data_IF_212027607356
#
_entry.id   IF_212027607356
#
_cell.length_a   1.000
_cell.length_b   1.000
_cell.length_c   1.000
_cell.angle_alpha   90.00
_cell.angle_beta   90.00
_cell.angle_gamma   90.00
#
_symmetry.space_group_name_H-M   'P 1'
#
loop_
_entity.id
_entity.type
_entity.pdbx_description
1 polymer ?
#
# COMPACT_ATOMS: atom_id res chain seq x y z
N UNK A 1 2.05 29.66 -5.26
CA UNK A 1 1.18 30.57 -4.30
C UNK A 1 0.66 29.15 -3.38
N UNK A 2 -0.27 28.29 -3.56
CA UNK A 2 -0.73 26.82 -2.92
C UNK A 2 0.30 26.32 -2.36
N UNK A 3 1.45 25.82 -2.59
CA UNK A 3 2.33 25.17 -2.16
C UNK A 3 2.71 26.28 -0.78
N UNK A 4 2.45 27.89 -0.42
CA UNK A 4 3.52 28.24 0.67
C UNK A 4 1.71 28.02 1.28
N UNK A 5 0.79 28.37 0.91
CA UNK A 5 -0.77 27.99 2.30
C UNK A 5 -0.50 26.89 2.49
N UNK A 6 -0.33 25.96 1.89
CA UNK A 6 -0.23 24.43 2.55
C UNK A 6 0.71 24.71 3.20
N UNK A 7 1.69 24.77 3.55
CA UNK A 7 3.01 24.61 4.12
C UNK A 7 3.09 25.63 5.54
N UNK A 8 2.33 26.54 5.31
CA UNK A 8 1.86 27.40 6.65
C UNK A 8 0.72 26.87 7.35
N UNK A 9 -0.51 26.45 6.21
CA UNK A 9 -1.40 25.52 7.55
C UNK A 9 -0.98 23.87 8.02
N UNK A 10 -0.05 22.95 7.06
CA UNK A 10 0.50 22.24 7.72
C UNK A 10 1.36 22.52 8.88
N UNK A 11 1.89 23.67 9.10
CA UNK A 11 3.17 24.25 10.07
C UNK A 11 1.91 24.21 11.49
N UNK A 12 1.02 25.00 11.42
CA UNK A 12 -0.02 25.47 12.13
C UNK A 12 -0.63 24.41 12.70
N UNK A 13 -0.90 23.37 12.42
CA UNK A 13 -1.35 21.87 12.66
C UNK A 13 -0.21 21.15 13.09
N UNK A 14 1.11 21.36 12.80
CA UNK A 14 2.01 20.12 13.68
C UNK A 14 2.51 21.17 14.71
N UNK A 15 2.20 22.59 15.02
CA UNK A 15 2.33 22.66 15.80
C UNK A 15 1.64 22.96 17.17
N UNK A 16 0.45 22.16 16.88
CA UNK A 16 -0.91 21.26 17.81
C UNK A 16 -0.77 20.16 18.18
N UNK A 17 0.65 19.19 17.02
CA UNK A 17 0.91 17.72 17.69
C UNK A 17 2.69 18.23 17.82
N UNK A 18 3.01 18.42 19.15
CA UNK A 18 4.09 18.97 19.26
C UNK A 18 5.22 17.33 19.74
N UNK A 19 4.25 16.42 19.48
CA UNK A 19 4.97 14.91 19.85
C UNK A 19 5.00 13.97 18.19
N UNK A 20 5.10 14.93 17.68
CA UNK A 20 5.31 14.20 15.62
C UNK A 20 6.32 15.39 15.16
N UNK A 21 7.10 14.33 15.16
CA UNK A 21 8.46 14.98 14.33
C UNK A 21 8.02 15.92 13.07
N UNK A 22 8.25 17.53 12.77
CA UNK A 22 7.78 17.68 11.54
C UNK A 22 9.01 18.36 10.71
N UNK A 23 9.25 17.79 9.39
CA UNK A 23 9.85 18.66 8.35
C UNK A 23 9.17 18.97 7.24
N UNK A 24 9.55 19.75 6.79
CA UNK A 24 9.68 20.39 4.89
C UNK A 24 10.39 19.67 4.08
N UNK A 25 9.80 18.83 2.61
CA UNK A 25 10.65 18.59 1.69
C UNK A 25 9.94 19.42 0.21
N UNK A 26 10.55 19.65 -0.70
CA UNK A 26 10.38 20.35 -1.75
C UNK A 26 9.99 18.72 -2.45
N UNK A 27 8.81 18.88 -3.25
CA UNK A 27 8.83 17.53 -4.47
C UNK A 27 9.69 16.93 -5.06
N UNK A 28 10.10 17.56 -5.71
CA UNK A 28 11.58 17.30 -6.67
C UNK A 28 12.98 16.69 -5.86
N UNK A 29 13.05 16.91 -4.37
CA UNK A 29 13.67 16.40 -3.53
C UNK A 29 13.09 15.71 -2.90
N UNK A 30 11.70 15.43 -3.17
CA UNK A 30 11.70 13.92 -1.89
C UNK A 30 10.99 13.07 -3.49
N UNK A 31 10.78 12.87 -4.38
CA UNK A 31 11.30 12.14 -5.05
C UNK A 31 12.36 11.64 -5.11
N UNK A 32 13.75 12.21 -5.52
CA UNK A 32 15.08 12.18 -5.43
C UNK A 32 15.37 11.23 -3.64
N UNK A 33 14.65 11.76 -3.14
CA UNK A 33 14.79 10.77 -1.45
C UNK A 33 14.25 9.29 -1.84
N UNK A 34 13.04 9.77 -2.19
CA UNK A 34 12.39 8.26 -1.99
C UNK A 34 13.34 7.20 -2.53
N UNK A 35 14.08 7.51 -3.90
CA UNK A 35 14.69 6.49 -4.44
C UNK A 35 16.36 6.39 -3.11
N UNK A 36 16.50 7.42 -2.90
CA UNK A 36 18.22 7.54 -2.36
C UNK A 36 18.49 6.96 -0.50
N UNK A 37 17.01 7.01 0.19
CA UNK A 37 16.94 6.86 1.25
C UNK A 37 15.32 6.25 1.86
N UNK A 38 14.60 6.37 1.38
CA UNK A 38 12.87 5.44 1.31
C UNK A 38 12.73 5.64 3.00
N UNK A 39 13.85 4.67 3.83
CA UNK A 39 13.33 4.26 5.32
C UNK A 39 14.02 5.69 5.96
N UNK A 40 14.08 6.69 5.55
CA UNK A 40 14.17 8.02 6.55
C UNK A 40 12.65 8.50 6.39
N UNK A 41 11.54 8.09 5.77
CA UNK A 41 10.14 8.37 5.75
C UNK A 41 9.26 7.59 6.39
N UNK A 42 8.29 7.80 7.57
CA UNK A 42 7.08 7.58 7.72
C UNK A 42 6.08 7.37 7.19
N UNK A 43 5.62 8.94 7.34
CA UNK A 43 4.32 9.32 6.57
C UNK A 43 4.93 10.97 5.64
N UNK A 44 4.52 10.77 4.66
CA UNK A 44 4.69 11.65 3.56
C UNK A 44 3.14 12.61 3.14
N UNK A 45 2.52 13.61 3.94
CA UNK A 45 1.62 14.38 3.79
C UNK A 45 1.85 15.38 2.64
N UNK A 46 1.35 15.34 1.37
CA UNK A 46 0.67 16.28 0.18
C UNK A 46 -0.06 16.33 -0.44
N UNK A 47 0.24 17.09 -1.84
CA UNK A 47 -1.23 16.99 -2.01
C UNK A 47 -1.83 16.30 -3.14
N UNK A 48 -2.63 16.77 -3.91
CA UNK A 48 -3.27 15.50 -4.54
C UNK A 48 -2.21 15.10 -5.76
N UNK A 49 -1.92 15.95 -6.85
CA UNK A 49 -1.23 15.46 -7.72
C UNK A 49 0.48 15.65 -7.48
N UNK A 50 0.91 15.90 -6.16
CA UNK A 50 2.14 15.05 -6.01
C UNK A 50 2.22 13.75 -5.41
N UNK A 51 1.09 13.33 -4.29
CA UNK A 51 0.78 12.22 -4.32
C UNK A 51 0.62 11.23 -4.86
N UNK A 52 -0.04 11.39 -5.71
CA UNK A 52 -0.53 10.33 -7.55
C UNK A 52 0.90 10.43 -7.68
N UNK A 53 2.16 11.17 -8.01
CA UNK A 53 3.44 11.21 -8.64
C UNK A 53 4.35 10.13 -7.48
N UNK A 54 4.13 10.88 -6.52
CA UNK A 54 4.97 10.37 -5.00
C UNK A 54 4.33 8.63 -4.70
N UNK A 55 3.23 8.29 -4.84
CA UNK A 55 2.35 6.87 -4.46
C UNK A 55 3.04 5.91 -5.64
N UNK A 56 2.91 6.32 -6.99
CA UNK A 56 3.33 5.76 -7.98
C UNK A 56 4.91 5.12 -7.34
N UNK A 57 5.89 5.92 -7.53
CA UNK A 57 7.33 6.32 -7.65
C UNK A 57 7.50 4.87 -5.98
N UNK A 58 6.48 5.22 -5.25
CA UNK A 58 6.81 4.58 -4.13
C UNK A 58 6.51 2.98 -4.44
N UNK A 59 5.44 2.85 -4.96
CA UNK A 59 4.64 1.21 -5.31
C UNK A 59 5.71 0.63 -6.03
N UNK A 60 6.83 1.14 -6.81
CA UNK A 60 7.74 0.62 -7.70
C UNK A 60 8.92 0.03 -6.71
N UNK A 61 9.24 0.85 -5.63
CA UNK A 61 10.05 0.52 -4.34
C UNK A 61 9.88 -0.67 -3.74
N UNK A 62 8.86 -1.37 -3.59
CA UNK A 62 8.38 -2.18 -2.84
C UNK A 62 8.41 -3.55 -3.65
N UNK A 63 9.01 -3.26 -4.81
CA UNK A 63 9.01 -4.17 -6.05
C UNK A 63 7.76 -5.02 -6.76
N UNK A 64 6.49 -4.36 -6.39
CA UNK A 64 5.19 -4.89 -6.75
C UNK A 64 4.18 -3.84 -6.69
N UNK A 65 3.35 -3.39 -7.22
CA UNK A 65 2.27 -2.54 -7.37
C UNK A 65 1.44 -3.79 -6.90
N UNK A 66 0.85 -4.68 -7.26
CA UNK A 66 -0.13 -5.78 -7.05
C UNK A 66 -0.09 -6.38 -5.14
N UNK A 67 1.00 -5.90 -4.65
CA UNK A 67 1.26 -5.77 -3.32
C UNK A 67 0.32 -4.94 -2.31
N UNK A 68 -0.06 -3.70 -3.06
CA UNK A 68 -0.03 -2.36 -2.36
C UNK A 68 -1.54 -1.75 -2.44
N UNK A 69 -2.18 -2.47 -1.26
CA UNK A 69 -3.92 -1.52 -0.85
C UNK A 69 -3.72 -0.13 -0.90
N UNK A 70 -5.17 0.85 -0.99
CA UNK A 70 -5.56 1.66 -1.07
C UNK A 70 -7.21 2.47 -0.59
N UNK A 71 -7.55 3.14 0.49
CA UNK A 71 -7.97 3.71 1.13
C UNK A 71 -8.44 5.07 0.92
N UNK A 72 -9.23 5.33 0.60
CA UNK A 72 -9.91 6.86 0.35
C UNK A 72 -10.83 7.07 1.23
N UNK A 73 -11.31 8.17 2.20
CA UNK A 73 -11.86 8.66 3.42
C UNK A 73 -12.67 9.94 3.02
N UNK A 74 -14.12 9.42 3.44
CA UNK A 74 -14.67 10.58 3.07
C UNK A 74 -15.04 11.24 4.54
N UNK A 75 -15.42 12.85 4.97
CA UNK A 75 -15.63 13.35 5.80
C UNK A 75 -17.17 12.65 6.68
N UNK A 76 -17.78 11.93 6.27
CA UNK A 76 -18.50 11.24 6.76
C UNK A 76 -18.87 10.09 7.11
N UNK A 77 -17.42 9.22 6.96
CA UNK A 77 -17.39 8.22 7.60
C UNK A 77 -17.45 7.45 6.44
N UNK A 78 -17.97 7.17 4.77
CA UNK A 78 -17.90 6.30 4.10
C UNK A 78 -16.37 6.54 3.68
N UNK A 79 -16.03 5.04 3.03
CA UNK A 79 -14.32 5.19 2.63
C UNK A 79 -14.64 4.45 1.31
N UNK A 80 -13.90 4.27 0.72
CA UNK A 80 -13.36 3.45 -0.65
C UNK A 80 -12.09 2.68 -0.25
N UNK A 81 -12.02 1.31 -0.85
CA UNK A 81 -11.10 0.39 -0.63
C UNK A 81 -10.67 0.06 -2.08
N UNK A 82 -9.65 0.20 -2.48
CA UNK A 82 -9.19 -0.67 -3.63
C UNK A 82 -7.72 -0.74 -3.89
N UNK A 83 -7.01 -1.66 -4.64
CA UNK A 83 -5.74 -1.68 -5.05
C UNK A 83 -5.00 -1.12 -5.51
N UNK A 84 -3.81 -0.48 -5.29
CA UNK A 84 -3.22 0.71 -5.68
C UNK A 84 -3.56 0.41 -7.54
N UNK A 85 -3.08 -0.96 -7.88
CA UNK A 85 -2.60 -0.33 -9.54
C UNK A 85 -4.04 -0.50 -10.35
N UNK A 86 -3.77 -0.69 -11.33
CA UNK A 86 -4.71 -0.33 -12.77
C UNK A 86 -5.37 -2.02 -12.71
N UNK A 87 -5.93 -1.90 -13.90
CA UNK A 87 -6.76 -3.44 -13.88
C UNK A 87 -6.20 -4.39 -15.27
N UNK A 88 -4.99 -4.29 -15.38
CA UNK A 88 -4.10 -5.03 -16.44
C UNK A 88 -4.55 -5.65 -16.92
N UNK A 89 -5.08 -5.27 -18.13
CA UNK A 89 -6.11 -6.15 -19.12
C UNK A 89 -5.18 -6.80 -20.37
N UNK A 90 -3.82 -7.07 -20.21
CA UNK A 90 -3.15 -7.85 -20.94
C UNK A 90 -2.88 -9.09 -20.29
N UNK A 91 -3.70 -9.78 -18.83
CA UNK A 91 -3.35 -10.78 -17.83
C UNK A 91 -5.08 -10.87 -17.73
N UNK A 92 -6.08 -10.42 -17.86
CA UNK A 92 -7.84 -10.53 -17.53
C UNK A 92 -7.95 -12.36 -18.43
N UNK A 93 -8.49 -12.53 -16.86
CA UNK A 93 -8.76 -13.95 -17.33
C UNK A 93 -7.89 -15.32 -17.54
N UNK A 94 -6.41 -14.56 -16.83
CA UNK A 94 -4.90 -15.69 -17.09
C UNK A 94 -4.80 -16.35 -16.15
N UNK A 95 -5.64 -16.35 -14.96
CA UNK A 95 -5.18 -16.46 -13.35
C UNK A 95 -3.74 -15.96 -13.39
N UNK A 96 -3.18 -15.01 -13.37
CA UNK A 96 -1.83 -14.73 -13.16
C UNK A 96 -2.11 -13.16 -12.10
N UNK A 97 -2.69 -12.58 -12.12
CA UNK A 97 -3.07 -11.42 -11.94
C UNK A 97 -2.12 -11.49 -9.75
N UNK A 98 -1.98 -10.78 -9.27
CA UNK A 98 -1.21 -11.27 -7.96
C UNK A 98 -2.93 -10.17 -7.24
N UNK A 99 -3.43 -11.03 -6.42
CA UNK A 99 -4.45 -10.78 -5.48
C UNK A 99 -4.72 -9.92 -4.27
N UNK A 100 -2.95 -10.17 -3.56
CA UNK A 100 -2.58 -9.33 -2.45
C UNK A 100 -3.28 -8.02 -2.35
N UNK A 101 -2.80 -6.75 -3.06
CA UNK A 101 -3.66 -5.62 -3.15
C UNK A 101 -4.86 -5.79 -2.53
N UNK A 102 -5.87 -6.47 -3.76
CA UNK A 102 -6.92 -6.66 -3.13
C UNK A 102 -7.35 -6.83 -2.19
N UNK A 103 -7.05 -8.00 -1.68
CA UNK A 103 -7.39 -8.97 -0.35
C UNK A 103 -6.67 -7.81 0.72
N UNK A 104 -5.50 -6.96 1.11
CA UNK A 104 -4.96 -6.48 1.66
C UNK A 104 -5.62 -4.90 2.12
N UNK A 105 -6.68 -4.41 0.61
CA UNK A 105 -7.91 -3.33 0.95
C UNK A 105 -8.85 -3.82 1.79
N UNK A 106 -9.43 -5.30 1.48
CA UNK A 106 -10.40 -5.59 2.47
C UNK A 106 -9.58 -5.86 3.93
N UNK A 107 -8.78 -5.55 4.33
CA UNK A 107 -8.14 -5.63 5.20
C UNK A 107 -8.04 -4.22 5.83
N UNK A 108 -7.91 -3.27 5.37
CA UNK A 108 -8.02 -2.04 5.65
C UNK A 108 -9.43 -1.84 5.83
N UNK A 109 -10.67 -2.32 5.07
CA UNK A 109 -11.81 -1.96 5.31
C UNK A 109 -12.58 -2.17 6.53
N UNK A 110 -11.79 -3.79 7.17
CA UNK A 110 -12.29 -4.51 8.25
C UNK A 110 -11.62 -3.35 9.93
N UNK A 111 -10.66 -2.99 9.48
CA UNK A 111 -9.84 -2.13 10.40
C UNK A 111 -10.38 -0.48 10.49
N UNK A 112 -10.96 0.14 9.42
CA UNK A 112 -11.28 1.37 9.37
C UNK A 112 -12.70 1.84 9.39
N UNK A 113 -13.41 1.02 8.49
CA UNK A 113 -14.99 1.05 8.55
C UNK A 113 -15.81 0.25 9.45
N UNK A 114 -15.92 -0.95 9.67
CA UNK A 114 -16.27 -2.12 10.62
C UNK A 114 -15.23 -1.94 11.77
N UNK A 115 -14.12 -1.40 12.24
CA UNK A 115 -13.23 -1.39 13.52
C UNK A 115 -13.32 -2.77 14.41
N UNK A 116 -12.96 -4.12 12.77
CA UNK A 116 -12.33 -5.24 13.58
C UNK A 116 -11.50 -5.17 13.08
N UNK A 117 -10.68 -4.67 14.10
CA UNK A 117 -9.06 -5.34 13.68
C UNK A 117 -8.34 -6.66 14.21
N UNK A 118 -8.70 -6.91 14.85
CA UNK A 118 -8.35 -8.38 14.91
C UNK A 118 -8.94 -9.48 13.35
N UNK A 119 -9.84 -9.13 12.33
CA UNK A 119 -10.02 -9.93 11.35
C UNK A 119 -9.11 -8.82 10.63
N UNK A 120 -8.87 -8.07 10.35
CA UNK A 120 -8.06 -7.24 9.91
C UNK A 120 -6.49 -7.88 9.68
N UNK A 121 -5.98 -7.55 11.16
CA UNK A 121 -4.85 -8.48 11.49
C UNK A 121 -4.66 -9.72 11.35
N UNK A 122 -5.51 -10.69 11.19
CA UNK A 122 -5.45 -11.50 10.91
C UNK A 122 -5.81 -12.04 9.29
N UNK A 123 -6.21 -11.09 8.35
CA UNK A 123 -6.28 -11.26 6.58
C UNK A 123 -4.30 -11.08 6.70
N UNK A 124 -3.85 -9.62 7.05
CA UNK A 124 -2.77 -9.24 7.04
C UNK A 124 -1.52 -10.27 7.01
N UNK A 125 -1.68 -11.16 8.73
CA UNK A 125 -0.80 -12.11 9.26
C UNK A 125 -0.94 -13.59 8.38
N UNK A 126 -2.29 -14.11 7.61
CA UNK A 126 -2.26 -14.90 6.68
C UNK A 126 -1.60 -14.32 5.40
N UNK A 127 -1.92 -13.44 4.65
CA UNK A 127 -1.23 -12.83 3.20
C UNK A 127 0.45 -13.34 3.82
N UNK A 128 1.07 -12.57 4.93
CA UNK A 128 2.45 -12.66 5.23
C UNK A 128 2.72 -14.06 5.37
N UNK A 129 1.95 -14.75 5.75
CA UNK A 129 2.40 -16.37 5.93
C UNK A 129 2.56 -17.37 5.36
N UNK A 130 1.52 -16.46 3.98
CA UNK A 130 1.71 -17.34 2.00
C UNK A 130 3.02 -16.91 1.66
N UNK A 131 3.51 -15.56 1.95
CA UNK A 131 4.41 -15.49 1.05
C UNK A 131 5.74 -16.25 2.06
N UNK A 132 5.83 -15.68 3.05
CA UNK A 132 6.79 -16.45 4.09
C UNK A 132 7.17 -18.41 3.98
N UNK A 133 5.73 -18.87 3.25
CA UNK A 133 5.94 -20.23 2.82
C UNK A 133 6.32 -20.54 1.50
N UNK A 134 6.56 -18.89 1.10
CA UNK A 134 7.53 -19.22 -0.73
C UNK A 134 6.20 -19.21 -1.66
N UNK A 135 4.89 -18.84 -1.14
CA UNK A 135 4.10 -18.54 -2.63
C UNK A 135 4.68 -17.31 -2.93
N UNK A 136 4.26 -17.42 -4.78
CA UNK A 136 5.06 -16.29 -5.38
C UNK A 136 3.69 -15.90 -6.33
N UNK A 137 3.03 -14.99 -6.88
CA UNK A 137 2.39 -14.63 -8.14
C UNK A 137 3.32 -13.98 -8.97
N UNK A 138 3.02 -13.94 -10.40
CA UNK A 138 4.44 -13.80 -11.06
C UNK A 138 5.48 -12.38 -11.13
N UNK A 139 4.29 -11.56 -11.01
CA UNK A 139 4.94 -10.12 -10.42
C UNK A 139 6.20 -10.19 -9.10
N UNK A 140 5.78 -10.67 -8.47
CA UNK A 140 6.90 -10.67 -7.01
C UNK A 140 7.78 -12.05 -6.75
N UNK A 141 7.70 -13.21 -8.01
CA UNK A 141 8.95 -13.83 -8.26
C UNK A 141 10.05 -13.47 -8.02
N UNK A 142 11.46 -13.80 -8.10
CA UNK A 142 12.85 -13.51 -8.39
C UNK A 142 13.28 -14.22 -8.78
N UNK A 143 12.72 -15.75 -8.44
CA UNK A 143 13.31 -17.02 -9.44
C UNK A 143 14.36 -17.81 -8.09
N UNK A 144 14.01 -17.61 -6.98
CA UNK A 144 14.67 -18.32 -6.32
C UNK A 144 14.04 -19.80 -5.82
N UNK A 145 15.27 -20.67 -5.78
CA UNK A 145 14.51 -22.21 -6.22
C UNK A 145 13.68 -22.23 -4.92
N UNK A 146 13.50 -21.78 -4.18
CA UNK A 146 12.48 -22.30 -2.45
C UNK A 146 10.98 -21.58 -3.11
N UNK A 147 11.19 -20.78 -4.00
CA UNK A 147 9.60 -19.74 -4.10
C UNK A 147 8.54 -21.41 -5.32
N UNK A 148 7.23 -21.07 -5.05
CA UNK A 148 6.43 -21.28 -5.43
C UNK A 148 5.83 -20.66 -6.13
N UNK A 149 5.91 -20.31 -7.56
CA UNK A 149 5.34 -19.71 -8.24
C UNK A 149 3.77 -20.23 -8.66
N UNK A 150 2.78 -19.66 -8.05
CA UNK A 150 1.54 -19.86 -8.41
C UNK A 150 0.51 -18.95 -9.09
N UNK A 151 -0.44 -19.17 -9.64
CA UNK A 151 -1.60 -18.61 -9.99
C UNK A 151 -2.36 -17.27 -8.76
N UNK A 152 -3.50 -16.75 -9.28
CA UNK A 152 -4.25 -15.81 -8.46
C UNK A 152 -4.77 -16.71 -7.51
N UNK A 153 -5.51 -17.72 -7.86
CA UNK A 153 -6.59 -18.38 -7.14
C UNK A 153 -6.24 -19.12 -6.41
N UNK A 154 -4.74 -19.80 -6.97
CA UNK A 154 -3.86 -20.84 -5.65
C UNK A 154 -3.30 -20.11 -4.66
N UNK A 155 -3.11 -18.50 -5.04
CA UNK A 155 -2.05 -17.72 -3.87
C UNK A 155 -3.31 -17.57 -2.98
N UNK A 156 -4.43 -17.71 -3.28
CA UNK A 156 -5.64 -17.08 -2.69
C UNK A 156 -5.86 -18.11 -1.48
N UNK A 157 -5.98 -19.50 -1.99
CA UNK A 157 -6.52 -20.65 -1.48
C UNK A 157 -4.84 -20.66 -0.20
N UNK A 158 -4.22 -20.29 -0.61
CA UNK A 158 -3.40 -20.33 0.36
C UNK A 158 -3.15 -19.12 1.25
N UNK A 159 -3.83 -18.55 1.22
CA UNK A 159 -4.14 -17.16 2.18
C UNK A 159 -5.17 -18.02 3.08
N UNK A 160 -6.09 -17.97 2.46
CA UNK A 160 -8.05 -18.84 3.36
C UNK A 160 -6.90 -20.37 3.96
N UNK A 161 -6.02 -20.92 3.60
CA UNK A 161 -5.62 -21.98 4.72
C UNK A 161 -5.11 -21.14 5.62
N UNK A 162 -4.39 -20.56 5.93
CA UNK A 162 -3.50 -19.19 6.39
C UNK A 162 -4.43 -18.49 7.47
N UNK A 163 -5.40 -18.55 7.31
CA UNK A 163 -6.67 -17.86 8.52
C UNK A 163 -7.14 -18.98 9.35
N UNK A 164 -6.38 -20.04 9.65
CA UNK A 164 -7.16 -21.13 10.32
C UNK A 164 -6.16 -20.95 11.31
#
# INVERSE_FOLDING_TARGET
ATSKLWRQVVSEVAAKNPDIEHSDMLVDNCAMQIVKNPAQFDVILTANLFGDILSDELSVLSGSVGMMPSASFSASGLALYEPAGGSAPDIADLNIANPIAQILSASLMLAYSFNLLPESQAIDTAVKAAIVAGYRTGDIATGDANEKVVGTKEFTDQVIAALA
#
